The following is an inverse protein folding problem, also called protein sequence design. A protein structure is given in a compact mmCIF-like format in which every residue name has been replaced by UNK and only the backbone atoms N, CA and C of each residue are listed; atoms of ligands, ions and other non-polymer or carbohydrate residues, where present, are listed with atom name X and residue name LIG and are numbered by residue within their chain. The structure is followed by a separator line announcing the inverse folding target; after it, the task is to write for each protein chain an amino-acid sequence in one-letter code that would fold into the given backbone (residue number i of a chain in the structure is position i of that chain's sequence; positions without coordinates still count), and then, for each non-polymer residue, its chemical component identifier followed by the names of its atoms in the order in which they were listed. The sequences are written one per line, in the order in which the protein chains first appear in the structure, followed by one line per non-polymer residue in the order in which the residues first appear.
data_IF_134093771965
#
_entry.id   IF_134093771965
#
_cell.length_a   1.000
_cell.length_b   1.000
_cell.length_c   1.000
_cell.angle_alpha   90.00
_cell.angle_beta   90.00
_cell.angle_gamma   90.00
#
_symmetry.space_group_name_H-M   'P 1'
#
loop_
_entity.id
_entity.type
_entity.pdbx_description
1 polymer ?
#
# COMPACT_ATOMS: atom_id res chain seq x y z
N UNK A 1 2.30 8.16 4.86
CA UNK A 1 3.88 8.05 3.89
C UNK A 1 3.81 8.63 2.71
N UNK A 2 4.99 8.81 1.99
CA UNK A 2 5.00 8.62 0.71
C UNK A 2 5.85 7.73 -0.30
N UNK A 3 4.61 7.51 -1.13
CA UNK A 3 5.41 6.12 -2.24
C UNK A 3 4.77 6.71 -3.66
N UNK A 4 6.10 7.74 -4.38
CA UNK A 4 6.44 8.36 -5.08
C UNK A 4 5.35 9.76 -4.83
N UNK A 5 4.36 10.10 -6.01
CA UNK A 5 3.35 10.91 -5.71
C UNK A 5 2.05 10.42 -5.08
N UNK A 6 1.70 9.55 -4.66
CA UNK A 6 0.65 8.88 -3.67
C UNK A 6 1.15 9.07 -2.46
N UNK A 7 0.40 9.98 -1.56
CA UNK A 7 0.21 10.19 0.00
C UNK A 7 -0.79 9.01 0.74
N UNK A 8 -0.50 8.20 1.39
CA UNK A 8 -0.76 6.71 2.00
C UNK A 8 -0.90 7.09 3.48
N UNK A 9 -2.11 7.38 4.19
CA UNK A 9 -2.41 6.91 5.05
C UNK A 9 -2.56 5.31 5.73
N UNK A 10 -1.90 4.68 6.65
CA UNK A 10 -2.25 3.73 7.29
C UNK A 10 -2.43 3.64 8.88
N UNK A 11 -2.30 2.37 9.36
CA UNK A 11 -2.38 2.50 11.25
C UNK A 11 -1.25 1.70 11.06
N UNK A 12 -0.59 1.77 12.36
CA UNK A 12 1.14 1.56 12.86
C UNK A 12 0.69 0.00 13.12
N UNK A 13 -0.17 -0.79 12.98
CA UNK A 13 -0.16 -1.97 13.04
C UNK A 13 0.10 -2.82 11.18
N UNK A 14 0.67 -1.33 10.67
CA UNK A 14 1.42 -2.25 9.06
C UNK A 14 2.22 -1.80 9.03
N UNK A 15 3.42 -2.60 8.08
CA UNK A 15 4.33 -2.07 7.99
C UNK A 15 4.52 -2.06 6.67
N UNK A 16 5.61 -1.13 5.80
CA UNK A 16 5.56 -0.91 4.57
C UNK A 16 7.19 -1.18 4.46
N UNK A 17 7.45 -1.73 3.31
CA UNK A 17 8.65 -2.06 2.65
C UNK A 17 8.90 -1.66 1.17
N UNK A 18 9.57 -0.87 1.20
CA UNK A 18 9.55 -0.18 -0.50
C UNK A 18 11.07 -0.50 -1.39
N UNK A 19 10.42 -0.76 -2.22
CA UNK A 19 11.77 -1.13 -3.61
C UNK A 19 11.38 -0.43 -4.66
N UNK A 20 12.60 0.74 -4.45
CA UNK A 20 12.65 1.66 -5.64
C UNK A 20 12.79 1.54 -6.64
N UNK A 21 13.85 0.59 -6.93
CA UNK A 21 14.04 -0.07 -8.41
C UNK A 21 13.10 -0.55 -9.05
N UNK A 22 12.39 -1.31 -8.58
CA UNK A 22 11.16 -1.79 -9.46
C UNK A 22 10.00 -1.35 -9.27
N UNK A 23 9.94 -0.15 -8.18
CA UNK A 23 8.52 0.65 -8.15
C UNK A 23 7.28 0.46 -7.48
N UNK A 24 8.08 -0.96 -6.28
CA UNK A 24 6.92 -1.41 -5.73
C UNK A 24 7.01 -1.10 -4.37
N UNK A 25 6.12 -1.48 -3.19
CA UNK A 25 5.78 -1.51 -2.30
C UNK A 25 5.03 -2.79 -2.07
N UNK A 26 5.60 -3.53 -1.14
CA UNK A 26 4.78 -4.48 0.46
C UNK A 26 4.02 -4.00 1.60
N UNK A 27 2.91 -4.16 1.71
CA UNK A 27 2.16 -3.69 3.33
C UNK A 27 2.53 -4.97 3.90
N UNK A 28 2.95 -5.53 5.00
CA UNK A 28 3.12 -6.87 5.93
C UNK A 28 2.53 -5.96 7.10
N UNK A 29 1.79 -6.60 8.11
CA UNK A 29 2.27 -7.07 9.26
C UNK A 29 3.09 -6.44 10.32
N UNK A 30 3.11 -5.67 11.16
CA UNK A 30 4.31 -5.50 12.60
C UNK A 30 5.01 -6.54 12.49
N UNK A 31 4.65 -8.13 12.63
CA UNK A 31 5.47 -9.38 12.73
C UNK A 31 6.48 -9.52 11.50
N UNK A 32 5.94 -9.11 10.12
CA UNK A 32 7.00 -9.80 9.13
C UNK A 32 6.05 -11.12 8.68
N UNK A 33 5.29 -11.48 9.05
CA UNK A 33 4.91 -12.65 8.95
C UNK A 33 3.73 -12.70 7.90
N UNK A 34 3.35 -12.13 7.70
CA UNK A 34 2.22 -11.86 6.34
C UNK A 34 1.93 -10.51 5.39
N UNK A 35 1.78 -10.43 4.35
CA UNK A 35 2.11 -9.98 3.25
C UNK A 35 0.51 -9.30 3.16
N UNK A 36 -0.49 -8.71 3.39
CA UNK A 36 -1.58 -7.92 3.40
C UNK A 36 -1.50 -7.02 2.71
N UNK A 37 -0.85 -6.18 1.48
CA UNK A 37 -1.34 -5.80 0.09
C UNK A 37 -0.15 -5.53 -0.68
N UNK A 38 0.18 -5.76 -1.43
CA UNK A 38 1.51 -5.29 -2.74
C UNK A 38 0.80 -3.80 -3.50
N UNK A 39 1.62 -3.08 -3.92
CA UNK A 39 1.39 -1.80 -4.80
C UNK A 39 2.75 -1.72 -5.65
N UNK A 40 2.15 -1.92 -6.76
CA UNK A 40 3.22 -1.12 -7.99
C UNK A 40 2.45 -0.44 -9.17
N UNK A 41 3.64 0.61 -9.49
CA UNK A 41 3.91 0.89 -11.08
C UNK A 41 4.01 0.19 -12.03
N UNK A 42 2.62 -0.15 -12.70
CA UNK A 42 2.88 -0.57 -14.35
C UNK A 42 3.55 -0.40 -15.19
N UNK A 43 3.50 -1.14 -16.47
CA UNK A 43 4.60 -0.19 -17.57
C UNK A 43 3.99 1.28 -18.19
N UNK A 44 2.66 1.44 -17.76
CA UNK A 44 2.31 2.50 -18.36
C UNK A 44 2.19 3.97 -17.07
N UNK A 45 2.76 3.33 -16.23
CA UNK A 45 2.67 4.22 -14.43
C UNK A 45 1.36 4.20 -13.97
N UNK A 46 0.30 3.15 -14.11
CA UNK A 46 -1.38 3.56 -13.31
C UNK A 46 -0.11 2.17 -11.94
N UNK A 47 -1.31 2.98 -11.10
CA UNK A 47 -0.57 2.49 -9.48
C UNK A 47 -1.93 1.40 -9.38
N UNK A 48 -1.02 0.08 -9.92
CA UNK A 48 -1.94 -1.06 -9.36
C UNK A 48 -2.03 -1.67 -8.21
N UNK A 49 -2.74 -2.30 -7.21
CA UNK A 49 -2.78 -2.58 -6.12
C UNK A 49 -3.81 -3.74 -5.84
N UNK A 50 -3.31 -5.07 -5.07
CA UNK A 50 -3.69 -6.18 -4.77
C UNK A 50 -3.55 -6.55 -3.35
N UNK A 51 -4.71 -5.79 -2.81
CA UNK A 51 -5.44 -6.20 -1.11
C UNK A 51 -5.29 -7.11 -1.10
N UNK A 52 -5.34 -8.16 0.03
CA UNK A 52 -6.28 -9.12 0.89
C UNK A 52 -7.24 -8.65 1.09
N UNK A 53 -8.27 -9.86 1.11
CA UNK A 53 -9.79 -9.73 1.27
C UNK A 53 -10.41 -8.70 2.42
N UNK A 54 -10.09 -8.63 3.08
CA UNK A 54 -9.77 -7.99 4.75
C UNK A 54 -9.02 -6.52 4.40
N UNK A 55 -8.38 -5.68 3.75
CA UNK A 55 -8.09 -4.78 3.53
C UNK A 55 -9.01 -3.69 2.64
N UNK A 56 -9.30 -2.80 2.88
CA UNK A 56 -10.02 -1.94 2.71
C UNK A 56 -9.39 -0.84 2.52
N UNK A 57 -9.04 -0.23 0.74
CA UNK A 57 -8.60 0.89 0.37
C UNK A 57 -9.72 2.29 0.21
N UNK A 58 -9.50 3.17 1.11
CA UNK A 58 -10.54 4.37 0.95
C UNK A 58 -9.85 5.71 -0.22
N UNK A 59 -10.06 6.20 -1.42
CA UNK A 59 -9.78 7.22 -2.11
C UNK A 59 -9.79 8.38 -1.07
N UNK A 60 -8.97 9.35 -0.33
CA UNK A 60 -9.71 10.80 -0.07
C UNK A 60 -9.56 11.91 -0.70
N UNK A 61 -9.06 11.94 -1.97
CA UNK A 61 -8.76 13.01 -2.89
C UNK A 61 -7.50 12.56 -4.30
N UNK A 62 -7.37 13.34 -4.58
CA UNK A 62 -6.30 13.18 -5.80
C UNK A 62 -4.52 12.95 -4.76
N UNK A 63 -4.27 11.76 -5.41
CA UNK A 63 -2.97 10.81 -5.24
C UNK A 63 -2.96 10.75 -3.72
N UNK A 64 -4.25 10.41 -3.12
CA UNK A 64 -4.33 10.27 -1.65
C UNK A 64 -4.85 9.14 -1.39
N UNK A 65 -4.37 8.05 -0.57
CA UNK A 65 -5.05 6.72 -0.01
C UNK A 65 -4.94 6.69 1.40
N UNK A 66 -5.86 5.58 1.87
CA UNK A 66 -5.86 5.53 2.89
C UNK A 66 -6.48 3.79 3.43
N UNK A 67 -5.31 3.55 3.90
CA UNK A 67 -5.45 2.00 4.05
C UNK A 67 -5.88 1.19 5.51
N UNK A 68 -7.11 0.45 5.45
CA UNK A 68 -7.14 -0.31 6.77
C UNK A 68 -7.77 -2.08 6.69
N UNK A 69 -7.66 -2.38 7.50
CA UNK A 69 -8.13 -3.86 8.06
C UNK A 69 -9.51 -4.06 8.19
N UNK A 70 -10.03 -4.52 7.49
CA UNK A 70 -11.81 -5.15 8.32
C UNK A 70 -10.83 -6.36 10.26
N UNK A 71 -11.50 -5.58 10.77
CA UNK A 71 -11.28 -6.58 12.21
C UNK A 71 -12.12 -7.97 11.75
#
# INVERSE_FOLDING_TARGET
MEFFDWKIEMPDVFKAYIDLENRRMAILTTEDDEIHMALEFDGNNNLVMHPRWNINITILGDMHLKFTKNS
#
